data_IF_930956857963
#
_entry.id   IF_930956857963
#
_cell.length_a   1.000
_cell.length_b   1.000
_cell.length_c   1.000
_cell.angle_alpha   90.00
_cell.angle_beta   90.00
_cell.angle_gamma   90.00
#
_symmetry.space_group_name_H-M   'P 1'
#
loop_
_entity.id
_entity.type
_entity.pdbx_description
1 polymer ?
#
# COMPACT_ATOMS: atom_id res chain seq x y z
N UNK A 1 26.95 -20.83 10.70
CA UNK A 1 26.85 -19.66 10.71
C UNK A 1 24.95 -19.40 10.33
N UNK A 2 24.11 -19.11 10.85
CA UNK A 2 22.51 -19.64 10.80
C UNK A 2 22.50 -18.42 9.88
N UNK A 3 22.28 -19.17 8.20
CA UNK A 3 21.42 -18.42 7.40
C UNK A 3 20.52 -17.22 7.61
N UNK A 4 20.75 -16.04 7.64
CA UNK A 4 19.73 -14.84 8.13
C UNK A 4 19.16 -15.17 7.03
N UNK A 5 17.90 -15.91 7.04
CA UNK A 5 16.61 -15.53 6.31
C UNK A 5 16.43 -14.14 5.90
N UNK A 6 16.19 -13.93 4.91
CA UNK A 6 15.53 -12.97 4.23
C UNK A 6 14.48 -12.81 4.51
N UNK A 7 13.53 -11.53 5.23
CA UNK A 7 12.50 -11.69 6.01
C UNK A 7 11.76 -10.97 4.46
N UNK A 8 10.98 -11.80 3.99
CA UNK A 8 10.03 -11.37 2.75
C UNK A 8 9.39 -9.74 3.26
N UNK A 9 9.29 -8.99 2.30
CA UNK A 9 8.54 -7.69 2.14
C UNK A 9 7.48 -7.76 1.01
N UNK A 10 6.09 -7.60 1.62
CA UNK A 10 4.85 -7.43 0.80
C UNK A 10 4.66 -5.46 0.89
N UNK A 11 4.39 -5.19 0.02
CA UNK A 11 3.70 -3.66 0.14
C UNK A 11 1.93 -4.00 -0.45
N UNK A 12 1.41 -3.25 0.58
CA UNK A 12 0.23 -3.18 0.70
C UNK A 12 -0.55 -1.60 0.09
N UNK A 13 -1.11 -1.28 -0.76
CA UNK A 13 -1.57 0.12 -1.20
C UNK A 13 -2.76 0.30 -0.58
N UNK A 14 -3.08 1.20 -0.05
CA UNK A 14 -4.42 1.63 0.75
C UNK A 14 -4.24 0.90 2.20
N UNK A 15 -3.38 1.21 2.96
CA UNK A 15 -3.36 0.55 4.49
C UNK A 15 -4.42 1.16 4.69
N UNK A 16 -4.66 2.14 4.96
CA UNK A 16 -6.00 2.99 5.96
C UNK A 16 -7.23 2.11 5.56
N UNK A 17 -7.51 1.31 4.54
CA UNK A 17 -9.01 0.93 4.86
C UNK A 17 -9.40 -0.23 5.61
N UNK A 18 -10.07 -0.50 5.66
CA UNK A 18 -11.07 -1.86 6.45
C UNK A 18 -10.14 -2.96 6.01
N UNK A 19 -10.25 -3.45 4.81
CA UNK A 19 -9.58 -4.90 4.56
C UNK A 19 -8.36 -4.59 4.44
N UNK A 20 -7.65 -3.44 4.06
CA UNK A 20 -6.11 -3.63 4.26
C UNK A 20 -5.42 -3.83 5.27
N UNK A 21 -5.66 -2.73 5.86
CA UNK A 21 -5.24 -3.15 7.27
C UNK A 21 -5.00 -4.03 8.54
N UNK A 22 -6.19 -5.23 7.84
CA UNK A 22 -6.11 -6.41 8.67
C UNK A 22 -5.32 -7.13 7.39
N UNK A 23 -5.26 -7.01 6.42
CA UNK A 23 -3.78 -7.60 5.88
C UNK A 23 -2.80 -7.41 6.27
N UNK A 24 -2.13 -6.32 6.58
CA UNK A 24 -1.09 -5.64 7.42
C UNK A 24 -1.05 -6.39 8.18
N UNK A 25 -1.91 -6.60 9.45
CA UNK A 25 -1.77 -6.91 10.68
C UNK A 25 -1.63 -8.37 10.33
N UNK A 26 -2.36 -9.33 9.63
CA UNK A 26 -1.94 -10.79 9.31
C UNK A 26 -0.79 -10.99 8.75
N UNK A 27 0.11 -10.25 7.80
CA UNK A 27 1.86 -9.93 7.18
C UNK A 27 2.26 -9.97 8.56
N UNK A 28 2.48 -8.70 8.91
CA UNK A 28 3.09 -8.70 10.39
C UNK A 28 3.43 -9.99 11.04
N UNK A 29 2.68 -10.43 11.62
CA UNK A 29 1.79 -11.70 12.46
C UNK A 29 3.05 -13.03 11.68
N UNK A 30 2.44 -12.86 10.64
CA UNK A 30 3.35 -13.71 9.39
C UNK A 30 5.06 -13.62 9.56
N UNK A 31 5.68 -12.75 10.00
CA UNK A 31 6.55 -12.09 10.12
C UNK A 31 7.57 -11.45 8.54
N UNK A 32 6.47 -11.11 7.76
CA UNK A 32 6.71 -9.99 6.82
C UNK A 32 7.14 -8.78 7.37
N UNK A 33 8.07 -8.11 6.78
CA UNK A 33 7.89 -6.75 6.64
C UNK A 33 6.92 -6.32 5.82
N UNK A 34 6.61 -4.91 6.30
CA UNK A 34 5.62 -4.44 5.17
C UNK A 34 6.32 -3.12 5.12
N UNK A 35 5.44 -2.91 3.57
CA UNK A 35 5.68 -1.37 3.43
C UNK A 35 3.86 -1.34 2.49
N UNK A 36 3.36 -0.13 3.18
CA UNK A 36 1.75 0.51 2.89
C UNK A 36 1.64 1.91 2.70
N UNK A 37 0.69 2.03 1.59
CA UNK A 37 0.05 3.42 1.27
C UNK A 37 -0.61 3.61 1.89
N UNK A 38 -0.80 5.15 1.97
CA UNK A 38 -1.66 5.83 2.58
C UNK A 38 -1.89 7.93 1.92
N UNK A 39 -3.06 8.05 1.14
CA UNK A 39 -2.84 9.05 0.68
C UNK A 39 -2.23 10.78 1.44
N UNK A 40 -2.71 10.60 2.93
CA UNK A 40 -1.76 11.39 3.56
C UNK A 40 -1.36 10.63 4.96
N UNK A 41 -0.33 10.37 5.07
CA UNK A 41 0.26 10.14 6.29
C UNK A 41 -0.12 11.28 7.77
N UNK A 42 0.09 12.11 7.35
CA UNK A 42 0.06 13.09 8.80
C UNK A 42 -1.75 13.28 8.98
N UNK A 43 -2.58 12.58 8.69
CA UNK A 43 -3.68 12.26 8.98
C UNK A 43 -3.64 11.12 9.82
N UNK A 44 -3.90 11.51 11.14
CA UNK A 44 -3.45 10.54 12.75
C UNK A 44 -4.83 9.86 12.92
N UNK A 45 -6.31 10.60 12.13
CA UNK A 45 -6.85 9.53 12.23
C UNK A 45 -7.26 8.35 11.14
N UNK A 46 -6.46 8.41 10.19
CA UNK A 46 -6.63 7.42 9.22
C UNK A 46 -5.53 6.48 9.23
N UNK A 47 -4.14 6.93 10.15
CA UNK A 47 -2.72 6.49 10.35
C UNK A 47 -3.10 5.56 11.59
N UNK A 48 -3.96 6.00 12.74
CA UNK A 48 -3.06 5.77 14.24
C UNK A 48 -3.54 4.05 14.29
N UNK A 49 -4.30 3.45 13.62
CA UNK A 49 -4.94 2.12 13.68
C UNK A 49 -3.07 1.31 13.07
N UNK A 50 -2.94 1.91 11.70
CA UNK A 50 -1.80 1.08 11.38
C UNK A 50 -0.55 1.34 11.95
N UNK A 51 -0.24 3.16 12.80
CA UNK A 51 1.04 3.36 13.87
C UNK A 51 1.05 2.32 15.03
N UNK A 52 0.11 1.70 15.25
CA UNK A 52 -0.50 1.12 16.56
C UNK A 52 0.21 -0.52 16.16
N UNK A 53 -0.28 -0.95 14.63
CA UNK A 53 0.50 -2.31 14.19
C UNK A 53 1.77 -2.59 14.24
N UNK A 54 2.57 -1.42 14.15
CA UNK A 54 3.90 -1.09 13.80
C UNK A 54 5.16 -1.86 15.58
N UNK A 55 4.04 -2.27 16.61
CA UNK A 55 4.02 -3.42 17.60
C UNK A 55 4.56 -4.45 17.09
N UNK A 56 3.87 -5.20 16.09
CA UNK A 56 3.99 -6.68 15.36
C UNK A 56 5.10 -6.51 14.54
N UNK A 57 5.56 -5.82 14.06
CA UNK A 57 6.80 -6.18 13.32
C UNK A 57 6.88 -4.79 12.21
N UNK A 58 8.19 -5.05 11.09
CA UNK A 58 8.55 -4.04 10.37
C UNK A 58 7.38 -3.17 9.55
N UNK A 59 6.81 -2.27 9.93
CA UNK A 59 5.94 -1.72 8.83
C UNK A 59 6.14 -0.15 8.61
N UNK A 60 6.14 0.12 7.46
CA UNK A 60 6.56 1.01 7.06
C UNK A 60 5.38 2.12 6.40
N UNK A 61 5.04 3.13 6.81
CA UNK A 61 3.89 3.44 6.14
C UNK A 61 4.19 5.05 5.18
N UNK A 62 3.95 5.15 4.03
CA UNK A 62 4.50 5.82 2.88
C UNK A 62 2.90 6.73 1.83
N UNK A 63 3.69 7.69 1.91
CA UNK A 63 2.25 8.93 0.89
C UNK A 63 2.35 8.22 -0.15
N UNK A 64 1.27 7.54 -1.19
CA UNK A 64 0.63 7.85 -2.20
C UNK A 64 -0.56 8.25 -2.76
N UNK A 65 -0.51 8.68 -4.34
CA UNK A 65 -2.22 9.10 -4.34
C UNK A 65 -2.13 7.80 -5.74
N UNK A 66 -3.25 7.61 -5.88
CA UNK A 66 -3.92 6.90 -7.41
C UNK A 66 -3.39 7.28 -8.67
N UNK A 67 -3.29 8.81 -8.24
CA UNK A 67 -3.28 9.86 -9.89
C UNK A 67 -1.66 9.95 -10.09
N UNK A 68 -0.84 10.02 -8.90
CA UNK A 68 0.07 9.91 -8.76
C UNK A 68 0.73 8.51 -9.13
N UNK A 69 1.66 8.44 -10.04
CA UNK A 69 2.23 7.04 -10.65
C UNK A 69 3.77 7.20 -9.97
N UNK A 70 4.45 8.17 -9.54
CA UNK A 70 5.93 7.92 -8.87
C UNK A 70 6.00 7.72 -7.86
N UNK A 71 4.39 8.10 -6.90
CA UNK A 71 4.46 8.23 -5.63
C UNK A 71 4.38 6.22 -5.42
N UNK A 72 4.24 5.28 -6.41
CA UNK A 72 4.19 4.10 -5.74
C UNK A 72 6.06 3.24 -6.08
N UNK A 73 6.77 4.07 -6.57
CA UNK A 73 8.38 3.57 -6.71
C UNK A 73 8.78 2.92 -5.23
N UNK A 74 8.96 4.02 -4.69
CA UNK A 74 9.40 3.83 -3.35
C UNK A 74 8.74 2.96 -2.40
N UNK A 75 7.40 2.89 -2.33
CA UNK A 75 7.01 1.62 -1.66
C UNK A 75 6.88 0.16 -2.56
N UNK A 76 7.13 0.57 -3.42
CA UNK A 76 7.00 -1.35 -3.94
C UNK A 76 8.56 -1.76 -4.38
N UNK A 77 9.47 -1.02 -4.50
CA UNK A 77 10.94 -1.12 -4.72
C UNK A 77 11.48 -2.74 -3.05
N UNK A 78 11.90 -3.52 -4.06
CA UNK A 78 12.23 -4.53 -3.48
C UNK A 78 11.18 -5.15 -2.27
N UNK A 79 10.05 -5.26 -2.77
CA UNK A 79 9.03 -6.26 -2.42
C UNK A 79 8.93 -7.33 -3.21
N UNK A 80 8.43 -8.42 -2.56
CA UNK A 80 8.28 -9.67 -3.12
C UNK A 80 7.06 -9.56 -3.66
N UNK A 81 5.95 -9.24 -2.82
CA UNK A 81 4.41 -9.37 -2.73
C UNK A 81 4.17 -7.73 -2.89
N UNK A 82 2.69 -7.67 -3.60
CA UNK A 82 1.82 -6.39 -4.13
C UNK A 82 1.17 -6.54 -3.93
N UNK A 83 0.33 -5.86 -2.90
CA UNK A 83 -1.38 -6.08 -2.56
C UNK A 83 -1.91 -5.00 -2.87
N UNK A 84 -3.04 -4.73 -4.25
CA UNK A 84 -3.81 -3.45 -4.42
C UNK A 84 -4.71 -3.64 -4.26
N UNK A 85 -5.02 -2.88 -2.80
CA UNK A 85 -6.60 -3.11 -2.05
C UNK A 85 -7.57 -1.75 -1.74
N UNK A 86 -6.44 -0.43 -2.34
CA UNK A 86 -6.89 0.77 -2.65
C UNK A 86 -7.71 0.71 -3.48
N UNK A 87 -9.11 1.71 -3.32
CA UNK A 87 -9.68 2.14 -4.24
C UNK A 87 -10.34 3.26 -3.69
N UNK A 88 -11.07 4.15 -5.22
CA UNK A 88 -11.79 5.29 -4.45
C UNK A 88 -12.98 5.02 -4.58
N UNK A 89 -14.07 5.31 -3.52
CA UNK A 89 -15.33 4.93 -3.27
C UNK A 89 -15.86 6.46 -2.92
N UNK A 90 -16.70 6.66 -3.54
CA UNK A 90 -17.74 7.65 -3.28
C UNK A 90 -18.85 7.23 -3.85
N UNK A 91 -20.22 7.04 -2.94
CA UNK A 91 -21.62 6.59 -3.30
C UNK A 91 -22.56 7.82 -3.82
N UNK A 92 -21.74 9.05 -3.53
CA UNK A 92 -22.85 9.80 -3.66
C UNK A 92 -22.70 11.04 -4.79
N UNK A 93 -21.49 10.53 -6.02
CA UNK A 93 -20.84 11.00 -6.45
C UNK A 93 -21.82 11.68 -7.75
N UNK A 94 -22.15 12.57 -7.78
CA UNK A 94 -22.48 13.13 -9.11
C UNK A 94 -21.85 13.16 -10.53
N UNK A 95 -20.60 12.83 -10.82
CA UNK A 95 -19.27 12.09 -11.86
C UNK A 95 -18.81 11.33 -11.17
N UNK A 96 -19.09 9.39 -11.43
CA UNK A 96 -18.36 8.16 -10.96
C UNK A 96 -17.51 8.63 -12.13
N UNK A 97 -17.41 8.64 -13.36
CA UNK A 97 -16.82 8.25 -13.94
C UNK A 97 -15.16 9.13 -13.48
N UNK A 98 -15.17 10.06 -13.19
CA UNK A 98 -14.29 11.05 -12.91
C UNK A 98 -13.62 11.00 -11.61
N UNK A 99 -14.77 10.77 -10.41
CA UNK A 99 -14.42 10.50 -9.45
C UNK A 99 -13.82 9.61 -8.68
N UNK A 100 -14.22 8.04 -9.63
CA UNK A 100 -14.38 6.71 -9.09
C UNK A 100 -13.49 6.04 -10.53
N UNK A 101 -14.08 5.76 -11.69
CA UNK A 101 -14.21 4.78 -12.79
C UNK A 101 -12.47 5.52 -13.22
N UNK A 102 -12.28 5.99 -13.67
CA UNK A 102 -10.72 6.46 -14.12
C UNK A 102 -9.89 6.63 -13.39
N UNK A 103 -10.12 7.15 -11.90
CA UNK A 103 -8.61 7.04 -11.03
C UNK A 103 -8.91 5.35 -10.14
N UNK A 104 -9.60 4.64 -10.48
CA UNK A 104 -9.40 3.87 -10.19
C UNK A 104 -8.68 2.79 -11.09
N UNK A 105 -9.10 2.51 -12.87
CA UNK A 105 -7.82 2.32 -13.70
C UNK A 105 -6.40 2.68 -13.30
N UNK A 106 -6.56 4.28 -13.03
CA UNK A 106 -5.44 4.72 -13.58
C UNK A 106 -4.27 4.75 -12.40
N UNK A 107 -4.91 4.15 -11.33
CA UNK A 107 -3.91 3.45 -10.22
C UNK A 107 -3.90 2.30 -10.18
N UNK A 108 -4.70 1.45 -10.72
CA UNK A 108 -3.90 0.30 -11.13
C UNK A 108 -3.28 -0.12 -12.34
N UNK A 109 -3.04 0.49 -13.11
CA UNK A 109 -2.11 0.85 -14.14
C UNK A 109 -0.61 1.36 -13.84
N UNK A 110 -0.81 2.63 -13.12
CA UNK A 110 0.29 3.14 -11.99
C UNK A 110 1.19 2.31 -10.98
N UNK A 111 0.34 1.55 -10.23
CA UNK A 111 0.75 0.14 -9.72
C UNK A 111 1.67 -1.05 -10.79
N UNK A 112 0.80 -1.40 -11.24
CA UNK A 112 1.40 -2.32 -12.64
C UNK A 112 2.64 -1.79 -12.85
N UNK A 113 2.69 -0.62 -13.32
CA UNK A 113 3.76 0.37 -13.61
C UNK A 113 5.05 0.06 -12.80
N UNK A 114 4.70 0.24 -11.60
CA UNK A 114 5.89 0.61 -10.53
C UNK A 114 6.30 -0.94 -10.25
N UNK A 115 5.74 -1.89 -10.26
CA UNK A 115 6.03 -3.20 -10.41
C UNK A 115 7.21 -3.76 -11.37
N UNK A 116 6.95 -3.21 -12.46
CA UNK A 116 7.86 -2.90 -13.93
C UNK A 116 9.17 -2.65 -13.59
N UNK A 117 8.56 -1.77 -12.97
CA UNK A 117 10.14 -0.83 -12.98
C UNK A 117 11.08 -1.78 -12.17
N UNK A 118 10.26 -1.96 -10.34
CA UNK A 118 11.08 -2.65 -9.63
C UNK A 118 11.54 -3.98 -9.68
N UNK A 119 11.16 -4.60 -11.06
CA UNK A 119 11.55 -6.07 -11.55
C UNK A 119 12.70 -5.73 -12.39
N UNK A 120 13.00 -4.51 -12.49
CA UNK A 120 14.09 -3.87 -13.91
C UNK A 120 15.35 -3.33 -12.61
N UNK A 121 14.77 -3.21 -11.45
CA UNK A 121 16.08 -2.58 -10.45
C UNK A 121 16.72 -3.32 -9.38
#
# INVERSE_FOLDING_TARGET
MASQLTKKTACVIGGSGFVASLLVKLLLEKGYAVNTTVRDPDNQKKVAHLKALQNLGDLNIFGADLTDEESFNAPIAGCELVFQVATPVNFASEDPENDMIKPAIQGVQNVLKACAKAKNS
#
